data_IF_520059049350
#
_entry.id   IF_520059049350
#
_cell.length_a   1.000
_cell.length_b   1.000
_cell.length_c   1.000
_cell.angle_alpha   90.00
_cell.angle_beta   90.00
_cell.angle_gamma   90.00
#
_symmetry.space_group_name_H-M   'P 1'
#
loop_
_entity.id
_entity.type
_entity.pdbx_description
1 polymer ?
#
# COMPACT_ATOMS: atom_id res chain seq x y z
N UNK A 1 10.74 50.61 47.71
CA UNK A 1 9.59 49.73 47.13
C UNK A 1 10.09 49.37 45.71
N UNK A 2 10.48 47.85 45.67
CA UNK A 2 10.89 47.12 44.49
C UNK A 2 10.15 46.23 44.02
N UNK A 3 9.87 46.43 43.50
CA UNK A 3 8.52 45.59 42.66
C UNK A 3 9.23 44.63 41.52
N UNK A 4 9.16 43.81 42.45
CA UNK A 4 9.63 42.41 41.90
C UNK A 4 8.83 41.56 40.87
N UNK A 5 8.63 41.47 39.74
CA UNK A 5 8.06 41.08 38.56
C UNK A 5 8.35 39.43 39.08
N UNK A 6 7.83 38.56 39.25
CA UNK A 6 8.15 37.27 39.29
C UNK A 6 7.91 37.07 37.84
N UNK A 7 8.56 35.97 37.13
CA UNK A 7 8.32 35.48 36.11
C UNK A 7 7.56 34.44 35.90
N UNK A 8 6.41 35.07 35.44
CA UNK A 8 5.21 34.00 34.95
C UNK A 8 5.87 32.81 34.27
N UNK A 9 4.78 31.99 34.54
CA UNK A 9 4.87 29.85 34.75
C UNK A 9 4.71 29.89 33.35
N UNK A 10 5.92 29.64 32.20
CA UNK A 10 5.31 29.25 30.79
C UNK A 10 4.80 28.52 30.87
N UNK A 11 3.66 27.71 30.69
CA UNK A 11 2.80 26.92 30.46
C UNK A 11 3.47 25.66 29.61
N UNK A 12 3.94 24.47 29.93
CA UNK A 12 4.41 24.04 28.83
C UNK A 12 3.30 23.49 28.02
N UNK A 13 2.90 24.24 26.62
CA UNK A 13 1.98 23.56 26.23
C UNK A 13 2.60 22.40 24.88
N UNK A 14 3.84 22.54 25.23
CA UNK A 14 4.68 21.99 23.99
C UNK A 14 4.72 20.04 24.55
N UNK A 15 4.85 19.53 25.67
CA UNK A 15 4.92 18.41 26.15
C UNK A 15 3.90 17.49 26.02
N UNK A 16 2.67 18.04 25.91
CA UNK A 16 1.29 18.06 24.90
C UNK A 16 1.49 17.33 23.84
N UNK A 17 1.86 18.29 22.84
CA UNK A 17 1.76 17.91 21.43
C UNK A 17 2.94 16.85 21.29
N UNK A 18 4.18 16.74 21.70
CA UNK A 18 5.41 15.81 21.49
C UNK A 18 4.24 14.42 22.13
N UNK A 19 3.69 14.39 23.28
CA UNK A 19 3.19 13.15 23.82
C UNK A 19 2.27 12.57 22.54
N UNK A 20 1.34 13.64 22.16
CA UNK A 20 0.53 13.15 21.10
C UNK A 20 1.01 12.54 19.59
N UNK A 21 2.05 13.45 19.32
CA UNK A 21 2.45 12.80 18.23
C UNK A 21 3.28 11.51 18.68
N UNK A 22 4.69 11.18 19.09
CA UNK A 22 4.88 10.39 20.22
C UNK A 22 3.79 9.29 19.97
N UNK A 23 2.36 9.41 20.62
CA UNK A 23 1.28 8.38 20.71
C UNK A 23 1.02 8.11 19.12
N UNK A 24 1.01 8.93 18.09
CA UNK A 24 0.39 8.85 17.02
C UNK A 24 1.23 7.84 15.70
N UNK A 25 2.42 8.02 16.28
CA UNK A 25 3.82 7.03 15.49
C UNK A 25 3.77 6.28 16.07
N UNK A 26 3.40 5.92 17.56
CA UNK A 26 3.04 4.34 18.94
C UNK A 26 1.63 3.42 17.87
N UNK A 27 0.90 3.93 18.12
CA UNK A 27 -0.31 3.84 17.61
C UNK A 27 -1.14 3.10 16.87
N UNK A 28 -1.09 4.31 15.25
CA UNK A 28 -0.78 3.96 13.80
C UNK A 28 0.30 3.64 12.88
N UNK A 29 0.08 2.24 12.43
CA UNK A 29 1.19 2.04 11.19
C UNK A 29 0.87 2.39 9.56
N UNK A 30 -0.10 3.22 10.02
CA UNK A 30 -0.93 4.28 8.61
C UNK A 30 0.08 5.43 8.58
N UNK A 31 0.64 5.44 7.70
CA UNK A 31 1.72 6.52 6.86
C UNK A 31 1.01 8.20 7.30
N UNK A 32 -0.56 7.81 6.24
CA UNK A 32 -0.85 9.00 5.93
C UNK A 32 -1.88 9.08 7.71
N UNK A 33 -2.21 8.72 8.35
CA UNK A 33 -2.90 9.08 9.48
C UNK A 33 -1.49 10.30 10.34
N UNK A 34 -0.40 9.58 10.08
CA UNK A 34 0.61 10.29 10.99
C UNK A 34 0.78 11.15 10.32
N UNK A 35 1.38 11.40 9.42
CA UNK A 35 1.64 12.68 8.89
C UNK A 35 0.28 13.71 9.06
N UNK A 36 -1.00 13.78 8.71
CA UNK A 36 -2.12 14.14 9.23
C UNK A 36 -1.84 14.60 10.66
N UNK A 37 -1.58 13.96 11.17
CA UNK A 37 -1.51 14.38 12.64
C UNK A 37 -0.24 15.35 12.95
N UNK A 38 0.74 14.93 12.55
CA UNK A 38 1.78 15.94 12.38
C UNK A 38 1.76 17.40 12.14
N UNK A 39 1.16 17.41 10.68
CA UNK A 39 0.54 18.30 10.11
C UNK A 39 -0.29 19.59 10.63
N UNK A 40 -1.24 18.67 10.98
CA UNK A 40 -2.39 19.45 12.11
C UNK A 40 -1.67 20.23 13.11
N UNK A 41 -0.74 19.61 13.92
CA UNK A 41 -0.09 20.59 15.09
C UNK A 41 0.49 21.68 14.38
N UNK A 42 1.33 21.64 13.41
CA UNK A 42 2.23 22.80 12.70
C UNK A 42 0.85 23.71 12.30
N UNK A 43 0.13 23.56 11.74
CA UNK A 43 -0.89 24.42 11.22
C UNK A 43 -1.49 25.00 12.77
N UNK A 44 -1.74 24.62 13.71
CA UNK A 44 -2.37 25.60 15.32
C UNK A 44 -1.10 26.01 15.28
N UNK A 45 -0.13 25.97 15.19
CA UNK A 45 0.99 27.29 15.40
C UNK A 45 1.87 28.05 14.91
N UNK A 46 1.71 27.57 13.54
CA UNK A 46 1.96 28.65 12.41
C UNK A 46 0.94 29.15 11.81
N UNK A 47 -0.26 29.44 11.74
CA UNK A 47 -1.53 29.58 11.15
C UNK A 47 -1.18 30.26 9.48
N UNK A 48 -0.44 28.85 8.98
CA UNK A 48 0.10 29.31 7.43
C UNK A 48 -1.45 29.90 6.56
N UNK A 49 -1.08 30.10 5.09
CA UNK A 49 -2.04 30.57 4.24
C UNK A 49 -2.15 29.10 3.61
N UNK A 50 -1.04 28.27 3.18
CA UNK A 50 -0.63 27.49 2.81
C UNK A 50 0.20 26.31 3.15
N UNK A 51 -0.07 25.06 3.43
CA UNK A 51 1.19 24.33 3.75
C UNK A 51 1.36 23.09 2.85
N UNK A 52 2.34 21.95 3.07
CA UNK A 52 2.18 21.17 2.33
C UNK A 52 3.40 20.08 2.93
N UNK A 53 3.45 18.98 2.90
CA UNK A 53 4.06 17.35 2.76
C UNK A 53 4.05 17.20 1.65
N UNK A 54 5.90 17.12 1.10
CA UNK A 54 6.30 16.85 -0.13
C UNK A 54 7.39 15.71 0.00
N UNK A 55 6.82 14.15 -0.56
CA UNK A 55 8.44 13.14 -0.31
C UNK A 55 8.49 12.79 -1.95
N UNK A 56 9.78 12.77 -1.77
CA UNK A 56 11.33 12.19 -2.80
C UNK A 56 10.89 10.94 -3.09
N UNK A 57 10.03 11.13 -4.76
CA UNK A 57 10.86 9.92 -5.09
C UNK A 57 12.49 10.07 -6.38
N UNK A 58 13.05 9.11 -5.60
CA UNK A 58 13.96 8.67 -5.96
C UNK A 58 14.30 8.45 -7.07
N UNK A 59 13.52 7.39 -7.96
CA UNK A 59 13.49 7.00 -9.49
C UNK A 59 13.52 8.16 -10.24
N UNK A 60 12.49 8.88 -10.14
CA UNK A 60 11.83 9.87 -11.13
C UNK A 60 12.63 11.32 -10.76
N UNK A 61 13.32 11.34 -9.80
CA UNK A 61 14.32 12.74 -8.75
C UNK A 61 13.34 13.42 -9.22
N UNK A 62 12.13 13.94 -8.52
CA UNK A 62 11.05 14.66 -7.99
C UNK A 62 10.45 14.41 -6.53
N UNK A 63 9.90 15.73 -6.47
CA UNK A 63 9.17 15.70 -5.62
C UNK A 63 7.62 15.59 -5.54
N UNK A 64 6.42 14.64 -4.76
CA UNK A 64 5.37 14.53 -5.08
C UNK A 64 4.71 15.14 -3.59
N UNK A 65 3.45 15.43 -3.81
CA UNK A 65 2.68 15.61 -2.87
C UNK A 65 1.79 14.89 -2.37
N UNK A 66 2.19 14.49 -0.97
CA UNK A 66 1.46 13.55 0.37
C UNK A 66 1.08 14.04 0.81
N UNK A 67 1.04 15.46 0.97
CA UNK A 67 -0.35 16.27 2.22
C UNK A 67 -0.28 17.66 1.50
N UNK A 68 -1.68 18.27 1.59
CA UNK A 68 -1.54 19.70 1.07
C UNK A 68 -2.78 20.48 1.65
N UNK A 69 -2.83 21.55 2.30
CA UNK A 69 -3.94 22.33 2.28
C UNK A 69 -3.65 24.09 1.93
N UNK A 70 -4.92 24.45 2.50
CA UNK A 70 -4.81 26.14 2.01
C UNK A 70 -4.83 26.12 0.77
N UNK A 71 -4.85 25.01 -0.64
CA UNK A 71 -5.33 25.15 -1.77
C UNK A 71 -7.40 24.98 -2.21
N UNK A 72 -7.55 25.77 -3.03
CA UNK A 72 -8.67 25.86 -3.36
C UNK A 72 -9.83 24.74 -3.19
N UNK A 73 -10.58 24.39 -2.36
CA UNK A 73 -11.20 22.53 -1.92
C UNK A 73 -11.45 22.42 -3.91
N UNK A 74 -11.11 21.47 -4.15
CA UNK A 74 -11.61 20.91 -5.80
C UNK A 74 -10.48 21.33 -6.55
N UNK A 75 -9.36 21.87 -6.32
CA UNK A 75 -8.50 22.05 -7.43
C UNK A 75 -7.53 20.73 -7.31
N UNK A 76 -6.97 20.16 -8.22
CA UNK A 76 -6.43 18.83 -8.87
C UNK A 76 -4.91 19.50 -7.74
N UNK A 77 -4.59 18.20 -7.40
CA UNK A 77 -2.98 18.33 -6.59
C UNK A 77 -2.33 18.92 -7.59
N UNK A 78 -1.24 19.90 -7.20
CA UNK A 78 -0.53 20.41 -7.63
C UNK A 78 0.62 19.58 -8.75
N UNK A 79 1.01 19.86 -9.20
CA UNK A 79 2.01 19.12 -10.67
C UNK A 79 3.82 19.03 -9.70
N UNK A 80 4.58 17.39 -9.65
CA UNK A 80 5.66 16.95 -9.42
C UNK A 80 6.61 17.99 -8.89
N UNK A 81 7.77 18.30 -8.80
CA UNK A 81 8.66 19.38 -8.41
C UNK A 81 9.32 18.91 -8.45
N UNK A 82 10.21 19.02 -9.62
CA UNK A 82 11.69 18.30 -9.91
C UNK A 82 12.91 18.91 -8.82
N UNK A 83 13.96 18.06 -8.71
CA UNK A 83 14.53 18.37 -7.13
C UNK A 83 15.23 18.98 -7.97
N UNK A 84 15.97 20.12 -6.67
CA UNK A 84 16.80 21.39 -7.60
C UNK A 84 15.79 22.63 -7.84
N UNK A 85 14.64 22.11 -8.20
CA UNK A 85 13.77 23.77 -8.89
C UNK A 85 12.72 24.35 -7.69
N UNK A 86 12.86 25.34 -7.72
CA UNK A 86 12.13 26.21 -6.75
C UNK A 86 12.55 25.72 -5.01
N UNK A 87 11.72 26.34 -4.44
CA UNK A 87 12.46 26.34 -2.62
C UNK A 87 12.30 24.53 -2.22
N UNK A 88 10.90 24.22 -2.62
CA UNK A 88 10.92 22.48 -2.11
C UNK A 88 11.79 22.19 -2.66
N UNK A 89 12.50 21.94 -4.46
CA UNK A 89 13.35 21.50 -4.76
C UNK A 89 14.88 21.54 -4.30
N UNK A 90 14.93 22.85 -4.28
CA UNK A 90 16.05 23.08 -3.46
C UNK A 90 16.69 22.81 -1.97
N UNK A 91 15.00 23.12 -1.27
CA UNK A 91 16.19 22.16 0.12
C UNK A 91 15.53 20.86 -0.22
N UNK A 92 15.08 20.05 -0.53
CA UNK A 92 15.17 18.26 -1.01
C UNK A 92 16.60 17.93 -1.33
N UNK A 93 17.50 18.46 -2.31
CA UNK A 93 18.43 18.57 -2.97
C UNK A 93 19.33 18.81 -2.04
N UNK A 94 19.51 19.91 -0.96
CA UNK A 94 20.63 20.18 -0.53
C UNK A 94 20.80 19.95 1.06
N UNK A 95 19.37 19.32 1.57
CA UNK A 95 19.57 18.74 3.07
C UNK A 95 19.36 20.07 4.03
N UNK A 96 19.16 21.47 3.38
CA UNK A 96 19.06 22.56 4.41
C UNK A 96 17.98 23.26 4.37
N UNK A 97 17.31 23.53 6.06
CA UNK A 97 15.90 24.47 6.11
C UNK A 97 16.45 25.44 5.68
N UNK A 98 15.34 26.11 4.63
CA UNK A 98 14.83 27.85 4.41
C UNK A 98 13.87 28.34 5.00
N UNK A 99 14.59 29.80 5.70
CA UNK A 99 13.35 30.00 6.67
C UNK A 99 13.36 31.44 5.83
N UNK A 100 12.29 32.17 5.24
CA UNK A 100 12.44 33.77 5.12
C UNK A 100 11.26 34.33 5.21
N UNK A 101 11.08 35.55 6.41
CA UNK A 101 10.06 35.77 7.48
C UNK A 101 9.63 36.59 6.42
N UNK A 102 10.56 37.31 4.87
CA UNK A 102 10.08 38.30 3.98
C UNK A 102 10.50 37.68 2.73
N UNK A 103 9.50 37.50 1.73
CA UNK A 103 10.38 37.93 0.03
C UNK A 103 10.06 38.50 0.04
N UNK A 104 11.28 39.66 -0.79
CA UNK A 104 10.85 40.52 -2.01
C UNK A 104 11.26 39.79 -3.17
N UNK A 105 10.02 39.68 -3.96
CA UNK A 105 9.61 39.13 -4.96
C UNK A 105 10.70 39.28 -5.93
N UNK A 106 12.13 39.40 -6.16
CA UNK A 106 12.99 39.06 -6.78
C UNK A 106 14.05 38.21 -5.80
N UNK A 107 13.80 37.44 -5.61
CA UNK A 107 14.71 36.42 -4.53
C UNK A 107 15.26 34.91 -5.80
N UNK A 108 16.05 34.65 -5.32
CA UNK A 108 16.99 33.57 -5.64
C UNK A 108 16.11 32.40 -6.38
N UNK A 109 14.82 32.22 -6.02
CA UNK A 109 14.02 31.25 -5.60
C UNK A 109 12.73 31.73 -7.16
N UNK A 110 12.53 32.45 -7.78
CA UNK A 110 11.89 33.41 -9.14
C UNK A 110 10.35 33.55 -7.93
N UNK A 111 9.74 33.71 -8.99
CA UNK A 111 8.14 33.62 -8.52
C UNK A 111 7.90 32.11 -8.48
N UNK A 112 7.91 31.78 -7.54
CA UNK A 112 7.19 30.59 -6.47
C UNK A 112 6.35 30.20 -7.13
N UNK A 113 5.99 28.74 -8.28
CA UNK A 113 4.73 28.03 -8.49
C UNK A 113 4.12 27.43 -6.77
N UNK A 114 3.31 27.81 -6.33
CA UNK A 114 2.75 27.78 -5.15
C UNK A 114 1.49 28.01 -4.45
N UNK A 115 1.25 29.39 -5.30
CA UNK A 115 -0.39 29.76 -5.21
C UNK A 115 -0.92 30.19 -6.20
N UNK A 116 -2.00 29.80 -6.62
CA UNK A 116 -3.07 30.18 -7.29
C UNK A 116 -3.60 31.66 -7.38
N UNK A 117 -2.51 32.79 -7.94
CA UNK A 117 -2.93 34.19 -7.63
C UNK A 117 -2.16 34.79 -6.59
N UNK A 118 -1.22 34.11 -5.36
CA UNK A 118 -0.84 34.66 -4.77
C UNK A 118 0.42 35.31 -4.14
N UNK A 119 1.02 36.61 -3.83
CA UNK A 119 2.33 36.70 -3.78
C UNK A 119 2.59 35.52 -2.58
N UNK A 120 4.18 34.64 -2.90
CA UNK A 120 4.96 34.45 -1.59
C UNK A 120 5.32 35.44 -0.82
N UNK A 121 4.99 35.67 0.17
CA UNK A 121 5.62 36.57 1.23
C UNK A 121 6.57 36.56 2.40
N UNK A 122 6.53 34.97 2.58
CA UNK A 122 7.32 34.08 4.18
C UNK A 122 7.02 32.76 3.37
N UNK A 123 8.27 32.40 3.64
CA UNK A 123 8.43 30.95 3.43
C UNK A 123 9.07 30.17 4.63
N UNK A 124 8.61 28.90 5.18
CA UNK A 124 9.29 28.21 5.46
C UNK A 124 9.66 26.72 5.18
N UNK A 125 10.49 26.23 5.09
CA UNK A 125 10.83 24.75 4.28
C UNK A 125 12.00 24.20 4.83
N UNK A 126 11.34 23.35 5.43
CA UNK A 126 12.41 22.08 6.20
C UNK A 126 12.27 20.78 5.39
N UNK A 127 13.96 20.49 5.59
CA UNK A 127 13.73 18.86 5.07
C UNK A 127 13.59 17.84 6.07
N UNK A 128 12.91 16.31 5.72
CA UNK A 128 12.69 15.47 6.50
C UNK A 128 13.65 14.31 5.95
N UNK A 129 14.97 14.59 6.95
CA UNK A 129 15.90 13.68 6.90
C UNK A 129 16.41 12.62 7.59
N UNK A 130 16.78 11.83 6.78
CA UNK A 130 17.09 10.41 7.46
C UNK A 130 18.48 10.26 7.51
N UNK A 131 19.18 10.11 8.26
CA UNK A 131 20.61 10.04 8.06
C UNK A 131 21.48 10.84 6.94
N UNK A 132 21.85 11.16 6.05
CA UNK A 132 22.55 11.53 5.04
C UNK A 132 21.71 12.39 3.74
N UNK A 133 20.14 11.52 3.71
CA UNK A 133 19.11 11.72 2.98
C UNK A 133 18.23 12.47 3.43
N UNK A 134 17.69 13.53 2.46
CA UNK A 134 16.40 13.92 2.20
C UNK A 134 15.23 12.91 2.13
N UNK A 135 13.86 12.47 2.69
CA UNK A 135 13.23 11.51 2.15
C UNK A 135 12.04 12.90 1.86
N UNK A 136 12.16 13.76 2.30
CA UNK A 136 10.61 14.86 1.75
C UNK A 136 11.39 15.76 2.19
N UNK A 137 10.45 17.05 1.92
CA UNK A 137 10.01 18.63 2.66
C UNK A 137 8.38 18.45 3.24
N UNK A 138 8.97 19.79 4.77
CA UNK A 138 7.73 20.19 4.75
C UNK A 138 7.94 21.44 4.23
N UNK A 139 6.73 22.46 3.61
CA UNK A 139 7.12 23.86 3.30
C UNK A 139 5.22 24.19 3.93
N UNK A 140 5.66 25.48 4.56
CA UNK A 140 5.10 26.95 4.72
C UNK A 140 4.97 27.67 4.43
N UNK A 141 3.80 28.17 3.90
CA UNK A 141 3.54 29.32 2.78
C UNK A 141 2.70 30.44 3.91
N UNK A 142 3.39 31.99 4.00
CA UNK A 142 2.79 33.09 4.47
C UNK A 142 2.61 32.75 5.93
N UNK A 143 3.25 32.01 6.99
CA UNK A 143 3.01 32.23 8.02
C UNK A 143 3.00 33.38 8.62
N UNK A 144 2.10 33.67 10.06
CA UNK A 144 2.43 34.57 10.63
C UNK A 144 3.52 34.69 11.29
N UNK A 145 4.62 35.84 11.10
CA UNK A 145 5.88 35.98 11.43
C UNK A 145 5.91 36.03 12.95
N UNK A 146 5.12 36.70 13.65
CA UNK A 146 4.96 37.22 15.02
C UNK A 146 5.29 35.71 16.01
N UNK A 147 5.25 34.37 15.04
CA UNK A 147 5.03 32.91 16.06
C UNK A 147 6.96 32.26 15.85
N UNK A 148 7.17 32.64 14.58
CA UNK A 148 8.63 32.40 14.33
C UNK A 148 9.85 32.84 15.42
N UNK A 149 10.24 32.02 16.48
CA UNK A 149 11.44 32.24 17.28
C UNK A 149 12.27 31.26 17.68
N UNK A 150 13.58 30.93 17.38
CA UNK A 150 14.50 30.26 17.22
C UNK A 150 13.52 28.17 18.80
N UNK A 151 12.99 28.22 19.16
CA UNK A 151 12.17 27.88 19.89
C UNK A 151 11.00 26.81 18.62
N UNK A 152 10.28 27.72 17.83
CA UNK A 152 9.23 27.23 17.38
C UNK A 152 10.22 26.74 16.36
N UNK A 153 10.98 27.16 15.87
CA UNK A 153 11.89 26.78 14.85
C UNK A 153 12.54 25.19 14.74
N UNK A 154 13.11 24.98 16.28
CA UNK A 154 13.77 23.95 16.82
C UNK A 154 12.50 22.63 16.99
N UNK A 155 11.09 23.52 17.31
CA UNK A 155 9.98 22.47 17.33
C UNK A 155 9.74 21.69 16.29
N UNK A 156 9.59 22.63 14.94
CA UNK A 156 9.01 22.37 13.38
C UNK A 156 10.61 21.08 13.29
N UNK A 157 12.10 21.59 13.58
CA UNK A 157 13.10 20.12 13.23
C UNK A 157 12.16 18.76 13.96
N UNK A 158 12.12 18.84 15.00
CA UNK A 158 11.75 17.97 15.90
C UNK A 158 10.22 17.13 15.21
N UNK A 159 9.66 17.66 14.86
CA UNK A 159 8.36 17.41 13.95
C UNK A 159 8.83 16.76 12.40
N UNK A 160 9.69 17.48 11.40
CA UNK A 160 10.12 17.41 10.92
C UNK A 160 10.90 16.17 11.04
N UNK A 161 11.56 15.78 12.24
CA UNK A 161 12.35 14.39 12.74
C UNK A 161 11.75 13.09 12.65
N UNK A 162 10.33 13.62 13.19
CA UNK A 162 9.05 12.29 13.53
C UNK A 162 8.63 12.14 12.35
N UNK A 163 8.31 12.77 11.32
CA UNK A 163 8.06 12.60 10.08
C UNK A 163 8.96 11.50 9.06
N UNK A 164 9.86 11.96 9.14
CA UNK A 164 10.83 11.29 8.50
C UNK A 164 10.99 9.80 8.86
N UNK A 165 10.88 9.69 10.59
CA UNK A 165 11.14 8.70 10.97
C UNK A 165 9.85 7.58 10.37
N UNK A 166 8.35 8.07 10.65
CA UNK A 166 7.46 7.59 10.06
C UNK A 166 7.12 7.07 8.87
N UNK A 167 7.76 7.64 7.91
CA UNK A 167 8.21 7.22 5.98
C UNK A 167 9.41 6.30 6.41
N UNK A 168 9.88 6.40 6.99
CA UNK A 168 11.17 5.22 6.94
C UNK A 168 10.88 4.45 7.23
N UNK A 169 10.08 3.95 8.60
CA UNK A 169 9.35 3.10 9.30
C UNK A 169 8.26 2.03 7.98
N UNK A 170 7.85 3.27 7.49
CA UNK A 170 6.16 2.79 6.68
C UNK A 170 7.08 2.18 4.63
N UNK A 171 8.19 2.40 4.72
CA UNK A 171 8.87 1.78 3.66
C UNK A 171 9.84 1.09 4.20
N UNK A 172 10.14 0.93 5.00
CA UNK A 172 11.01 -0.44 5.52
C UNK A 172 9.66 -1.80 5.63
N UNK A 173 8.63 -1.08 6.36
CA UNK A 173 7.74 -1.71 6.45
C UNK A 173 6.92 -2.69 5.41
N UNK A 174 6.85 -1.85 4.07
CA UNK A 174 6.58 -2.76 2.47
C UNK A 174 7.64 -3.50 2.17
N UNK A 175 8.86 -3.25 2.52
CA UNK A 175 10.24 -3.54 1.52
C UNK A 175 10.20 -5.19 2.69
N UNK A 176 9.82 -4.98 3.88
CA UNK A 176 9.78 -6.55 4.60
C UNK A 176 8.49 -7.67 3.85
N UNK A 177 7.08 -6.77 3.86
CA UNK A 177 6.19 -7.26 2.88
C UNK A 177 6.98 -7.45 1.36
N UNK A 178 7.47 -6.85 1.07
CA UNK A 178 8.14 -7.62 -0.57
C UNK A 178 9.25 -8.58 -0.46
N UNK A 179 9.89 -8.90 0.51
CA UNK A 179 10.57 -9.64 0.80
C UNK A 179 9.80 -11.13 1.42
N UNK A 180 8.54 -10.62 1.59
CA UNK A 180 7.81 -12.21 2.41
C UNK A 180 6.66 -12.67 0.70
N UNK A 181 7.42 -14.02 0.72
CA UNK A 181 6.70 -14.66 0.04
C UNK A 181 5.38 -15.09 0.10
N UNK A 182 5.01 -15.53 1.39
CA UNK A 182 3.80 -16.49 1.90
C UNK A 182 2.63 -15.00 2.05
N UNK A 183 1.25 -15.69 2.42
CA UNK A 183 0.48 -14.89 3.26
C UNK A 183 0.50 -15.85 3.97
N UNK A 184 0.16 -14.36 5.04
CA UNK A 184 0.36 -14.63 7.23
C UNK A 184 -0.94 -15.06 7.05
N UNK A 185 -2.38 -15.29 6.44
CA UNK A 185 -3.44 -15.72 7.23
C UNK A 185 -3.73 -17.27 6.76
N UNK A 186 -3.08 -17.66 5.64
CA UNK A 186 -3.06 -19.23 5.09
C UNK A 186 -1.63 -20.20 4.99
N UNK A 187 -0.50 -19.33 5.04
CA UNK A 187 0.58 -19.57 4.93
C UNK A 187 0.61 -20.46 3.36
N UNK A 188 0.22 -19.92 2.65
CA UNK A 188 0.41 -20.33 0.96
C UNK A 188 1.36 -19.25 0.25
N UNK A 189 1.81 -19.30 -0.89
CA UNK A 189 2.64 -18.35 -1.49
C UNK A 189 1.71 -17.14 -2.01
N UNK A 190 2.04 -16.02 -1.34
CA UNK A 190 1.30 -14.35 -1.97
C UNK A 190 1.35 -14.53 -3.70
N UNK A 191 0.11 -13.42 -3.84
CA UNK A 191 0.34 -13.21 -4.98
C UNK A 191 1.83 -12.45 -5.64
N UNK A 192 2.10 -11.71 -5.32
CA UNK A 192 3.49 -11.11 -5.91
C UNK A 192 4.25 -12.59 -5.63
N UNK A 193 4.55 -13.21 -5.25
CA UNK A 193 5.33 -14.42 -5.23
C UNK A 193 4.93 -15.40 -7.05
N UNK A 194 3.74 -15.33 -7.02
CA UNK A 194 2.92 -15.96 -8.20
C UNK A 194 3.61 -15.54 -9.52
N UNK A 195 3.65 -14.52 -9.77
CA UNK A 195 4.56 -13.75 -11.04
C UNK A 195 6.13 -13.81 -11.14
N UNK A 196 6.29 -14.26 -10.32
CA UNK A 196 7.69 -14.28 -10.47
C UNK A 196 8.10 -15.81 -10.64
N UNK A 197 7.45 -17.04 -10.05
CA UNK A 197 7.13 -18.37 -10.59
C UNK A 197 6.49 -18.45 -11.58
N UNK A 198 5.54 -17.98 -11.62
CA UNK A 198 5.19 -18.27 -13.41
C UNK A 198 5.60 -17.70 -14.63
N UNK A 199 6.45 -16.43 -14.04
CA UNK A 199 7.67 -16.40 -15.60
C UNK A 199 8.52 -17.23 -15.24
N UNK A 200 9.13 -17.98 -14.52
CA UNK A 200 10.41 -19.14 -14.70
C UNK A 200 9.47 -20.22 -14.74
N UNK A 201 8.18 -20.28 -14.78
CA UNK A 201 7.99 -21.56 -15.49
C UNK A 201 7.55 -21.46 -17.00
N UNK A 202 6.95 -20.40 -16.90
CA UNK A 202 6.61 -19.93 -18.56
C UNK A 202 8.32 -19.73 -19.72
N UNK A 203 9.48 -19.41 -18.85
CA UNK A 203 10.28 -19.79 -19.61
C UNK A 203 10.84 -21.16 -19.53
N UNK A 204 10.67 -21.95 -18.75
CA UNK A 204 10.58 -23.13 -18.85
C UNK A 204 10.46 -24.08 -19.76
N UNK A 205 9.13 -23.84 -19.91
CA UNK A 205 8.41 -24.63 -20.66
C UNK A 205 8.37 -24.00 -21.95
N UNK A 206 8.68 -22.97 -22.78
CA UNK A 206 9.02 -22.60 -23.65
C UNK A 206 10.00 -23.25 -24.21
N UNK A 207 11.56 -23.39 -23.07
CA UNK A 207 12.85 -23.97 -23.70
C UNK A 207 12.58 -24.94 -23.70
N UNK A 208 11.43 -26.33 -22.94
CA UNK A 208 11.83 -27.34 -22.87
C UNK A 208 10.22 -27.94 -23.72
N UNK A 209 9.52 -26.88 -24.56
CA UNK A 209 8.31 -27.55 -24.59
C UNK A 209 7.45 -28.51 -23.52
N UNK A 210 7.40 -27.93 -23.12
CA UNK A 210 6.06 -28.17 -21.84
C UNK A 210 5.47 -27.71 -21.37
N UNK A 211 4.13 -28.68 -21.35
CA UNK A 211 2.73 -27.81 -21.27
C UNK A 211 2.92 -27.70 -19.17
N UNK A 212 1.70 -26.52 -19.14
CA UNK A 212 1.99 -25.88 -17.79
C UNK A 212 -0.05 -25.75 -17.77
N UNK A 213 -0.34 -26.24 -16.86
CA UNK A 213 -1.87 -25.23 -15.87
C UNK A 213 -1.96 -24.88 -15.10
N UNK A 214 -2.73 -24.07 -15.38
CA UNK A 214 -2.93 -23.02 -13.99
C UNK A 214 -5.04 -22.90 -13.98
N UNK A 215 -4.81 -23.53 -12.65
CA UNK A 215 -6.25 -22.99 -12.08
C UNK A 215 -6.56 -22.09 -11.03
N UNK A 216 -7.72 -21.14 -11.47
CA UNK A 216 -8.43 -19.77 -10.60
C UNK A 216 -9.07 -20.77 -9.91
N UNK A 217 -9.36 -20.06 -8.60
CA UNK A 217 -10.14 -20.66 -7.61
C UNK A 217 -11.01 -19.86 -6.71
N UNK A 218 -12.16 -19.61 -6.12
CA UNK A 218 -12.66 -18.52 -5.96
C UNK A 218 -13.70 -19.08 -4.80
N UNK A 219 -14.07 -19.18 -3.63
CA UNK A 219 -15.39 -19.72 -2.73
C UNK A 219 -16.17 -18.76 -2.81
N UNK A 220 -17.17 -19.24 -3.10
CA UNK A 220 -18.60 -19.08 -3.40
C UNK A 220 -19.43 -18.99 -1.81
N UNK A 221 -19.40 -17.36 -2.03
CA UNK A 221 -20.31 -16.81 -1.09
C UNK A 221 -19.23 -16.37 0.49
N UNK A 222 -18.29 -16.64 0.18
CA UNK A 222 -17.66 -16.30 1.25
C UNK A 222 -17.83 -15.41 2.42
N UNK A 223 -18.47 -14.11 1.27
CA UNK A 223 -18.81 -12.88 2.64
C UNK A 223 -19.99 -13.53 3.37
N UNK A 224 -20.79 -14.06 3.25
CA UNK A 224 -21.86 -14.63 3.79
C UNK A 224 -20.91 -14.99 5.25
N UNK A 225 -19.97 -15.94 5.21
CA UNK A 225 -18.96 -16.72 6.15
C UNK A 225 -18.63 -15.34 7.15
N UNK A 226 -18.01 -14.17 6.76
CA UNK A 226 -17.78 -13.57 7.31
C UNK A 226 -18.83 -12.12 8.01
N UNK A 227 -20.00 -12.09 7.32
CA UNK A 227 -21.33 -11.96 7.73
C UNK A 227 -22.09 -12.20 8.86
N UNK A 228 -21.77 -13.60 8.84
CA UNK A 228 -22.58 -14.64 9.83
C UNK A 228 -21.89 -15.11 11.10
N UNK A 229 -20.34 -15.03 11.00
CA UNK A 229 -19.35 -15.61 11.81
C UNK A 229 -18.61 -14.82 12.30
N UNK A 230 -17.95 -13.55 11.75
CA UNK A 230 -17.49 -12.45 11.72
C UNK A 230 -16.08 -12.95 10.88
N UNK A 231 -14.95 -11.92 10.99
CA UNK A 231 -13.57 -12.08 10.19
C UNK A 231 -12.93 -13.17 10.86
N UNK A 232 -13.16 -13.37 11.94
CA UNK A 232 -11.78 -14.46 12.87
C UNK A 232 -12.19 -15.81 12.37
N UNK A 233 -13.73 -16.12 11.71
CA UNK A 233 -14.17 -17.33 11.42
C UNK A 233 -14.09 -17.48 10.17
N UNK A 234 -14.03 -16.23 9.41
CA UNK A 234 -13.82 -16.40 7.51
C UNK A 234 -12.14 -16.50 7.74
N UNK A 235 -11.11 -16.05 8.45
CA UNK A 235 -9.81 -16.39 8.38
C UNK A 235 -9.32 -17.48 8.86
N UNK A 236 -9.86 -18.28 9.97
CA UNK A 236 -9.81 -19.42 9.82
C UNK A 236 -9.98 -20.59 8.97
N UNK A 237 -11.73 -20.39 8.38
CA UNK A 237 -11.85 -21.12 7.31
C UNK A 237 -10.83 -21.02 5.84
N UNK A 238 -10.28 -20.17 5.72
CA UNK A 238 -9.23 -19.19 4.60
C UNK A 238 -7.82 -20.28 4.81
N UNK A 239 -7.93 -20.46 5.93
CA UNK A 239 -6.31 -21.48 6.66
C UNK A 239 -6.93 -22.70 6.40
N UNK A 240 -7.93 -23.10 6.33
CA UNK A 240 -8.53 -24.23 6.35
C UNK A 240 -8.63 -25.29 4.97
N UNK A 241 -9.21 -24.22 3.98
CA UNK A 241 -8.77 -24.49 2.58
C UNK A 241 -8.10 -24.43 2.05
N UNK A 242 -7.00 -23.82 2.50
CA UNK A 242 -5.59 -23.89 1.94
C UNK A 242 -4.63 -24.88 2.63
N UNK A 243 -5.37 -25.48 3.65
CA UNK A 243 -4.50 -26.70 3.57
C UNK A 243 -5.03 -27.82 2.79
N UNK A 244 -6.33 -27.59 2.53
CA UNK A 244 -6.93 -28.96 1.79
C UNK A 244 -6.36 -28.94 0.59
N UNK A 245 -6.20 -27.60 -0.20
CA UNK A 245 -5.49 -27.38 -1.37
C UNK A 245 -4.09 -28.43 -1.56
N UNK A 246 -3.42 -27.76 -0.81
CA UNK A 246 -1.91 -27.94 -0.41
C UNK A 246 -1.44 -29.34 0.21
N UNK A 247 -3.09 -30.36 0.67
CA UNK A 247 -2.87 -31.93 0.41
C UNK A 247 -3.19 -32.44 -0.80
N UNK A 248 -3.82 -31.94 -1.68
CA UNK A 248 -4.39 -32.25 -2.56
C UNK A 248 -3.45 -32.00 -3.93
N UNK A 249 -2.40 -31.42 -3.83
CA UNK A 249 -1.47 -31.46 -4.98
C UNK A 249 -0.10 -31.94 -4.84
N UNK A 250 0.40 -31.81 -5.75
CA UNK A 250 1.91 -32.80 -5.76
C UNK A 250 3.04 -31.40 -4.60
N UNK A 251 4.21 -31.94 -4.16
CA UNK A 251 5.03 -31.28 -3.75
C UNK A 251 5.79 -30.22 -5.12
N UNK A 252 5.32 -30.34 -5.85
CA UNK A 252 6.06 -29.85 -7.38
C UNK A 252 5.11 -28.67 -8.08
N UNK A 253 3.80 -28.97 -7.40
CA UNK A 253 2.74 -27.74 -7.49
C UNK A 253 2.99 -26.80 -6.35
N UNK A 254 2.55 -25.65 -7.32
CA UNK A 254 2.71 -24.22 -5.89
C UNK A 254 1.36 -23.79 -5.92
N UNK A 255 0.64 -23.78 -4.91
CA UNK A 255 -1.02 -22.96 -4.22
C UNK A 255 -0.07 -21.32 -4.00
N UNK A 256 -1.58 -20.76 -4.52
CA UNK A 256 -0.82 -19.49 -3.89
C UNK A 256 -2.40 -18.37 -3.37
N UNK A 257 -2.25 -17.93 -2.52
CA UNK A 257 -3.48 -16.45 -2.17
C UNK A 257 -3.44 -15.45 -2.80
N UNK A 258 -4.11 -15.74 -4.06
CA UNK A 258 -4.18 -14.39 -4.61
C UNK A 258 -5.45 -13.09 -4.11
N UNK A 259 -6.17 -13.07 -3.65
CA UNK A 259 -6.42 -12.78 -2.89
C UNK A 259 -7.70 -12.77 -1.99
N UNK A 260 -8.17 -12.27 -1.09
CA UNK A 260 -9.30 -11.98 -0.20
C UNK A 260 -9.81 -13.90 -0.25
N UNK A 261 -10.68 -14.05 -0.90
CA UNK A 261 -11.21 -15.46 -1.21
C UNK A 261 -10.72 -16.66 -1.95
N UNK A 262 -9.79 -16.05 -3.00
CA UNK A 262 -9.70 -16.25 -3.80
C UNK A 262 -7.86 -17.06 -3.80
N UNK A 263 -7.97 -18.34 -4.96
CA UNK A 263 -6.79 -19.08 -4.71
C UNK A 263 -6.26 -19.33 -6.09
N UNK A 264 -5.15 -19.89 -6.27
CA UNK A 264 -4.60 -19.81 -7.50
C UNK A 264 -3.82 -21.21 -7.29
N UNK A 265 -3.82 -22.38 -8.12
CA UNK A 265 -2.63 -23.45 -7.89
C UNK A 265 -1.93 -23.35 -9.60
N UNK A 266 -0.79 -23.57 -9.61
CA UNK A 266 -0.05 -23.67 -10.78
C UNK A 266 0.89 -25.19 -10.34
N UNK A 267 0.39 -25.69 -11.93
CA UNK A 267 0.58 -27.30 -11.87
C UNK A 267 1.75 -27.08 -13.42
N UNK A 268 2.75 -27.82 -12.55
CA UNK A 268 4.13 -27.68 -13.97
C UNK A 268 3.86 -28.98 -14.84
N UNK A 269 4.21 -29.19 -16.09
CA UNK A 269 4.04 -30.36 -16.48
C UNK A 269 2.81 -31.35 -16.55
N UNK A 270 1.54 -30.16 -16.81
CA UNK A 270 0.69 -30.69 -16.58
C UNK A 270 -0.22 -30.15 -17.72
N UNK A 271 -0.85 -31.43 -18.43
CA UNK A 271 -1.50 -30.60 -19.28
C UNK A 271 -2.96 -30.51 -19.26
N UNK A 272 -3.89 -29.81 -20.07
CA UNK A 272 -5.35 -29.45 -19.89
C UNK A 272 -6.00 -30.91 -19.25
N UNK A 273 -6.10 -32.08 -19.92
CA UNK A 273 -7.08 -32.93 -19.22
C UNK A 273 -6.32 -33.29 -17.74
N UNK A 274 -5.69 -33.60 -17.39
CA UNK A 274 -4.63 -34.42 -16.19
C UNK A 274 -5.14 -32.83 -15.24
N UNK A 275 -4.67 -31.31 -15.84
CA UNK A 275 -5.34 -30.68 -14.62
C UNK A 275 -6.81 -30.54 -13.89
N UNK A 276 -7.47 -30.55 -15.32
CA UNK A 276 -9.02 -31.16 -14.75
C UNK A 276 -9.21 -32.33 -14.12
N UNK A 277 -8.65 -33.24 -13.57
CA UNK A 277 -8.75 -34.58 -13.09
C UNK A 277 -7.93 -33.66 -11.86
N UNK A 278 -6.76 -32.82 -11.23
CA UNK A 278 -6.64 -32.05 -10.23
C UNK A 278 -7.72 -30.90 -9.69
N UNK A 279 -8.35 -30.71 -10.54
CA UNK A 279 -9.51 -29.55 -10.56
C UNK A 279 -11.00 -30.21 -9.76
N UNK A 280 -11.30 -31.26 -10.12
CA UNK A 280 -12.06 -32.49 -9.74
C UNK A 280 -12.12 -32.26 -8.39
N UNK A 281 -10.88 -32.96 -8.32
CA UNK A 281 -9.66 -33.90 -6.79
C UNK A 281 -10.38 -32.47 -5.94
N UNK A 282 -9.81 -31.20 -6.24
CA UNK A 282 -9.38 -30.23 -5.45
C UNK A 282 -11.21 -29.88 -5.04
N UNK A 283 -11.86 -29.87 -5.89
CA UNK A 283 -13.73 -29.60 -5.83
C UNK A 283 -14.13 -30.45 -4.94
N UNK A 284 -14.00 -31.58 -4.98
CA UNK A 284 -14.45 -32.79 -3.98
C UNK A 284 -13.73 -32.43 -2.69
N UNK A 285 -12.85 -32.36 -2.34
CA UNK A 285 -12.06 -32.37 -1.09
C UNK A 285 -12.45 -30.92 -0.60
N UNK A 286 -12.64 -29.67 -1.22
CA UNK A 286 -13.00 -28.61 -0.28
C UNK A 286 -14.58 -29.27 -0.53
N UNK A 287 -15.37 -29.42 -1.27
CA UNK A 287 -16.71 -29.89 -0.83
C UNK A 287 -17.52 -30.83 0.33
N UNK A 288 -16.16 -31.75 0.10
CA UNK A 288 -16.64 -32.74 1.69
C UNK A 288 -16.35 -32.22 2.54
N UNK A 289 -15.21 -31.31 2.99
CA UNK A 289 -14.41 -30.77 3.86
C UNK A 289 -15.35 -29.44 5.07
N UNK A 290 -15.43 -30.43 6.09
CA UNK A 290 -16.55 -29.83 7.32
C UNK A 290 -15.49 -28.77 8.11
N UNK A 291 -15.59 -27.82 8.15
CA UNK A 291 -14.20 -26.52 8.74
C UNK A 291 -14.92 -26.54 9.81
N UNK A 292 -14.51 -27.18 10.69
CA UNK A 292 -15.00 -27.03 12.66
C UNK A 292 -14.01 -26.16 13.70
N UNK A 293 -15.36 -25.53 14.13
CA UNK A 293 -13.70 -24.38 15.00
C UNK A 293 -13.97 -24.62 16.44
N UNK A 294 -15.49 -25.24 16.63
CA UNK A 294 -15.87 -25.72 17.68
C UNK A 294 -16.91 -26.93 18.01
N UNK A 295 -17.26 -27.35 18.94
CA UNK A 295 -18.32 -28.50 18.69
C UNK A 295 -19.81 -28.12 18.31
N UNK A 296 -19.76 -26.80 18.72
CA UNK A 296 -21.10 -25.75 17.63
C UNK A 296 -20.75 -24.90 16.54
N UNK A 297 -19.89 -25.13 15.96
CA UNK A 297 -19.84 -24.45 14.82
C UNK A 297 -18.86 -25.28 13.58
N UNK A 298 -19.86 -26.27 12.37
CA UNK A 298 -19.05 -26.50 11.55
C UNK A 298 -19.78 -25.70 10.15
N UNK A 299 -19.37 -24.97 9.36
CA UNK A 299 -18.94 -24.31 8.14
C UNK A 299 -18.37 -25.20 6.96
N UNK A 300 -19.15 -25.40 5.85
CA UNK A 300 -19.22 -26.04 4.91
C UNK A 300 -18.60 -24.76 3.72
N UNK A 301 -17.97 -24.43 2.66
CA UNK A 301 -17.96 -23.61 1.52
C UNK A 301 -17.86 -24.71 0.25
N UNK A 302 -17.97 -23.99 -0.64
CA UNK A 302 -18.15 -24.26 -1.91
C UNK A 302 -16.90 -23.10 -2.73
N UNK A 303 -16.65 -24.12 -3.85
CA UNK A 303 -16.08 -23.00 -4.43
C UNK A 303 -15.90 -23.16 -6.42
N UNK A 304 -15.57 -21.99 -6.78
CA UNK A 304 -16.01 -21.62 -8.68
C UNK A 304 -14.85 -22.25 -9.18
N UNK A 305 -14.36 -22.62 -9.79
CA UNK A 305 -13.13 -22.94 -10.57
C UNK A 305 -13.28 -22.79 -12.07
N UNK A 306 -11.77 -22.07 -12.63
CA UNK A 306 -11.11 -21.54 -13.44
C UNK A 306 -9.68 -22.41 -14.37
N UNK A 307 -9.96 -22.99 -15.14
CA UNK A 307 -8.52 -23.87 -15.89
C UNK A 307 -8.12 -22.93 -17.34
N UNK A 308 -6.88 -22.96 -17.16
CA UNK A 308 -6.58 -22.39 -18.20
C UNK A 308 -4.88 -23.18 -18.43
N UNK A 309 -4.32 -23.53 -19.55
CA UNK A 309 -2.99 -24.57 -20.02
C UNK A 309 -2.29 -23.62 -21.23
N UNK A 310 -1.17 -23.69 -20.82
CA UNK A 310 -0.06 -22.80 -21.43
C UNK A 310 0.18 -23.97 -22.76
N UNK A 311 0.74 -23.96 -24.11
CA UNK A 311 0.54 -22.90 -24.48
C UNK A 311 -1.23 -23.04 -25.19
N UNK A 312 -1.62 -23.32 -24.81
CA UNK A 312 -3.14 -23.46 -25.94
C UNK A 312 -4.03 -22.49 -25.45
N UNK A 313 -4.09 -21.44 -23.83
CA UNK A 313 -4.96 -20.70 -23.80
C UNK A 313 -4.55 -19.37 -23.50
N UNK A 314 -2.72 -18.89 -23.64
CA UNK A 314 -2.01 -18.03 -23.80
C UNK A 314 -0.55 -18.14 -23.81
N UNK A 315 0.31 -17.34 -23.74
CA UNK A 315 1.70 -17.76 -24.07
C UNK A 315 2.14 -16.61 -23.54
N UNK A 316 2.21 -15.59 -22.73
CA UNK A 316 2.09 -14.77 -21.34
C UNK A 316 2.02 -14.88 -20.54
N UNK A 317 2.48 -14.87 -19.01
CA UNK A 317 1.88 -14.93 -17.96
C UNK A 317 0.62 -14.27 -17.42
N UNK A 318 0.24 -13.53 -18.17
CA UNK A 318 -0.84 -12.30 -17.98
C UNK A 318 -1.94 -12.35 -19.02
N UNK A 319 -2.04 -13.33 -20.24
CA UNK A 319 -2.60 -14.04 -21.16
C UNK A 319 -3.57 -15.58 -20.25
N UNK A 320 -2.63 -16.61 -19.84
CA UNK A 320 -2.91 -17.64 -18.67
C UNK A 320 -3.42 -17.36 -17.26
N UNK A 321 -3.16 -16.27 -16.58
CA UNK A 321 -4.09 -15.99 -15.48
C UNK A 321 -5.49 -15.51 -15.99
N UNK A 322 -5.24 -14.12 -16.68
CA UNK A 322 -6.80 -14.15 -17.48
C UNK A 322 -7.56 -15.03 -17.96
N UNK A 323 -7.75 -16.24 -18.84
CA UNK A 323 -7.96 -16.76 -19.46
C UNK A 323 -8.61 -17.84 -18.35
N UNK A 324 -7.88 -18.23 -17.23
CA UNK A 324 -8.42 -18.58 -16.10
C UNK A 324 -8.91 -18.27 -15.06
N UNK A 325 -8.91 -16.78 -14.84
CA UNK A 325 -9.94 -16.04 -13.87
C UNK A 325 -11.59 -15.51 -15.12
N UNK A 326 -11.33 -15.75 -15.84
CA UNK A 326 -12.13 -15.31 -16.93
C UNK A 326 -13.41 -16.75 -17.00
N UNK A 327 -12.90 -17.99 -16.88
CA UNK A 327 -13.31 -19.05 -16.33
C UNK A 327 -13.94 -19.06 -15.09
N UNK A 328 -13.48 -18.88 -14.11
CA UNK A 328 -13.85 -18.75 -12.93
C UNK A 328 -14.66 -17.94 -13.23
N UNK A 329 -14.75 -16.31 -13.32
CA UNK A 329 -16.12 -15.84 -13.46
C UNK A 329 -17.07 -16.52 -13.83
N UNK A 330 -17.08 -16.89 -15.39
CA UNK A 330 -17.79 -17.26 -15.83
C UNK A 330 -18.84 -18.50 -14.96
N UNK A 331 -17.94 -19.48 -14.35
CA UNK A 331 -18.71 -20.05 -13.18
C UNK A 331 -19.38 -19.79 -11.96
N UNK A 332 -19.07 -18.09 -11.70
CA UNK A 332 -19.67 -17.26 -10.90
C UNK A 332 -20.91 -16.91 -10.99
N UNK A 333 -20.90 -16.81 -11.77
CA UNK A 333 -22.45 -16.06 -12.63
C UNK A 333 -23.04 -16.94 -13.22
N UNK A 334 -22.85 -17.93 -13.51
CA UNK A 334 -24.14 -19.51 -13.34
C UNK A 334 -24.23 -20.46 -12.38
N UNK A 335 -23.27 -21.12 -12.77
CA UNK A 335 -23.87 -22.64 -11.97
C UNK A 335 -23.23 -22.24 -10.36
N UNK A 336 -21.75 -21.85 -10.22
CA UNK A 336 -21.06 -22.16 -8.70
C UNK A 336 -21.10 -23.46 -8.80
N UNK A 337 -20.02 -23.99 -7.85
CA UNK A 337 -19.61 -25.16 -7.41
C UNK A 337 -19.79 -26.01 -8.46
N UNK A 338 -18.45 -25.33 -9.18
CA UNK A 338 -18.43 -26.13 -11.07
C UNK A 338 -16.93 -25.53 -11.48
N UNK A 339 -16.53 -26.10 -12.76
CA UNK A 339 -15.43 -25.83 -13.20
C UNK A 339 -16.02 -25.64 -14.66
N UNK A 340 -14.99 -24.57 -14.85
CA UNK A 340 -14.64 -24.08 -16.38
C UNK A 340 -13.44 -24.41 -16.93
N UNK A 341 -13.33 -24.55 -18.50
CA UNK A 341 -11.87 -24.95 -18.74
C UNK A 341 -11.82 -23.93 -20.46
N UNK A 342 -10.67 -23.26 -20.47
CA UNK A 342 -10.68 -21.99 -21.48
C UNK A 342 -10.26 -22.79 -22.65
N UNK A 343 -11.68 -22.62 -23.50
CA UNK A 343 -10.79 -23.11 -25.15
C UNK A 343 -10.21 -21.97 -25.83
N UNK A 344 -9.49 -22.25 -27.07
CA UNK A 344 -9.17 -21.24 -27.78
C UNK A 344 -10.58 -20.72 -28.70
N UNK A 345 -10.58 -19.64 -28.77
CA UNK A 345 -11.34 -18.96 -29.39
C UNK A 345 -12.49 -18.77 -28.85
N UNK A 346 -13.30 -18.68 -27.44
CA UNK A 346 -14.05 -18.38 -26.73
C UNK A 346 -13.87 -16.55 -26.42
N UNK A 347 -13.73 -15.83 -26.92
CA UNK A 347 -13.94 -14.09 -26.69
C UNK A 347 -15.76 -13.94 -26.26
N UNK A 348 -15.76 -13.82 -24.98
CA UNK A 348 -16.96 -13.54 -24.51
C UNK A 348 -17.20 -12.58 -25.58
N UNK A 349 -18.43 -12.19 -25.91
CA UNK A 349 -19.45 -10.95 -26.60
C UNK A 349 -20.03 -10.02 -25.75
#
# INVERSE_FOLDING_TARGET
MTNSQTPESRSFPDLKVFHEVARALTSSLDLDSILGAIMQQMEKFFEPESWSLLIVDEQQRHLYYAVAAGHSKGSPMPAPIPLGEGIAGWVAEHGESLILPETSGNGPFGAGRGLENGQIRSVICIPLRWRERTLGVIEMLNYRVATVTDYTISFLHVLADYAAIAIQNARAMERIQELTITDDCTNLYNSRHLASVLDGELERSRRFHLPFSLVFIDLDHFKRVNDRYGHLAGSWVLRKVAETIKHNIRGVDSAFRYGGDEFIVLLPQTAKDAALEVCQRLMRAIRESCYVRSERLAITVRASFGLASYPDDGTTSHEIVRAADEMMYLVKNSTRDNIAIAQRGCIPV
#
